data_IF_895262500497
#
_entry.id   IF_895262500497
#
_cell.length_a   1.000
_cell.length_b   1.000
_cell.length_c   1.000
_cell.angle_alpha   90.00
_cell.angle_beta   90.00
_cell.angle_gamma   90.00
#
_symmetry.space_group_name_H-M   'P 1'
#
loop_
_entity.id
_entity.type
_entity.pdbx_description
1 polymer ?
#
# COMPACT_ATOMS: atom_id res chain seq x y z
N UNK A 1 -10.14 2.11 25.22
CA UNK A 1 -9.14 0.46 25.66
C UNK A 1 -7.84 0.98 25.85
N UNK A 2 -7.86 0.59 27.09
CA UNK A 2 -5.92 0.69 27.56
C UNK A 2 -5.08 0.31 26.65
N UNK A 3 -4.14 -0.11 25.79
CA UNK A 3 -3.26 -0.78 25.29
C UNK A 3 -2.29 -0.88 26.83
N UNK A 4 -2.46 -2.57 27.10
CA UNK A 4 -1.44 -2.67 27.75
C UNK A 4 0.04 -3.50 27.35
N UNK A 5 1.32 -2.94 26.81
CA UNK A 5 2.07 -3.15 26.93
C UNK A 5 2.65 -4.11 27.67
N UNK A 6 2.28 -5.50 27.74
CA UNK A 6 2.24 -6.69 28.47
C UNK A 6 3.90 -7.19 28.82
N UNK A 7 4.59 -6.72 29.49
CA UNK A 7 5.95 -6.59 30.03
C UNK A 7 6.06 -7.71 31.19
N UNK A 8 6.03 -8.82 29.70
CA UNK A 8 7.15 -10.17 29.92
C UNK A 8 8.19 -10.07 30.77
N UNK A 9 8.13 -10.05 31.73
CA UNK A 9 9.71 -9.78 32.54
C UNK A 9 9.92 -11.56 32.52
N UNK A 10 10.94 -11.26 32.14
CA UNK A 10 11.41 -13.14 32.23
C UNK A 10 13.13 -12.41 32.89
N UNK A 11 12.83 -12.38 33.98
CA UNK A 11 14.48 -12.72 35.02
C UNK A 11 15.41 -13.58 34.61
N UNK A 12 16.24 -12.79 34.10
CA UNK A 12 17.85 -13.43 34.17
C UNK A 12 18.75 -12.41 33.60
N UNK A 13 19.34 -12.48 34.93
CA UNK A 13 20.36 -10.99 34.84
C UNK A 13 21.06 -10.33 33.74
N UNK A 14 22.04 -9.44 33.88
CA UNK A 14 22.88 -9.12 33.35
C UNK A 14 23.27 -8.62 31.82
N UNK A 15 23.84 -7.56 32.00
CA UNK A 15 24.44 -6.43 31.40
C UNK A 15 23.77 -6.47 29.52
N UNK A 16 23.95 -4.77 29.68
CA UNK A 16 24.00 -4.02 28.14
C UNK A 16 22.34 -4.00 28.17
N UNK A 17 21.65 -3.44 28.61
CA UNK A 17 20.37 -2.47 28.52
C UNK A 17 20.38 -1.70 27.55
N UNK A 18 20.03 -2.31 26.25
CA UNK A 18 19.23 -2.09 24.97
C UNK A 18 18.02 -2.28 25.49
N UNK A 19 16.79 -1.31 25.77
CA UNK A 19 15.32 -1.38 26.22
C UNK A 19 15.42 -0.66 24.57
N UNK A 20 14.88 -1.76 23.59
CA UNK A 20 14.11 -1.51 22.13
C UNK A 20 12.66 -1.53 22.98
N UNK A 21 12.43 -0.27 23.26
CA UNK A 21 11.22 -0.05 23.49
C UNK A 21 10.40 -0.16 21.67
N UNK A 22 10.26 -1.71 21.48
CA UNK A 22 9.54 -1.55 20.22
C UNK A 22 8.09 -1.21 20.65
N UNK A 23 7.67 0.19 20.54
CA UNK A 23 6.28 0.77 20.27
C UNK A 23 6.02 -0.13 18.74
N UNK A 24 5.27 -0.45 18.75
CA UNK A 24 4.47 -1.28 17.49
C UNK A 24 3.41 0.06 17.42
N UNK A 25 3.88 0.70 16.43
CA UNK A 25 3.11 1.76 15.52
C UNK A 25 1.23 0.97 15.13
N UNK A 26 0.88 1.77 16.00
CA UNK A 26 -0.51 1.25 15.55
C UNK A 26 -0.89 1.47 14.18
N UNK A 27 -0.62 0.62 13.04
CA UNK A 27 -1.33 0.66 12.03
C UNK A 27 -2.81 0.92 11.97
N UNK A 28 -3.02 1.49 10.79
CA UNK A 28 -4.55 1.55 10.51
C UNK A 28 -5.40 0.40 10.68
N UNK A 29 -6.48 0.34 10.39
CA UNK A 29 -6.83 -0.80 9.83
C UNK A 29 -6.91 -1.36 8.08
N UNK A 30 -6.35 0.22 7.67
CA UNK A 30 -6.07 0.15 6.21
C UNK A 30 -4.97 -0.35 5.86
N UNK A 31 -4.14 0.10 6.45
CA UNK A 31 -2.98 -0.39 6.56
C UNK A 31 -2.89 -1.69 6.52
N UNK A 32 -3.28 -2.14 7.15
CA UNK A 32 -2.89 -3.82 7.66
C UNK A 32 -4.29 -4.66 6.98
N UNK A 33 -4.96 -4.37 5.94
CA UNK A 33 -5.31 -4.55 4.69
C UNK A 33 -4.55 -4.68 3.64
N UNK A 34 -4.12 -3.54 3.16
CA UNK A 34 -2.96 -3.25 2.67
C UNK A 34 -1.91 -4.06 2.49
N UNK A 35 -1.30 -3.68 3.56
CA UNK A 35 -0.40 -4.98 4.31
C UNK A 35 -0.77 -6.98 3.58
N UNK A 36 -1.28 -6.85 3.76
CA UNK A 36 -2.57 -8.48 3.92
C UNK A 36 -2.47 -8.97 2.40
N UNK A 37 -2.97 -7.54 1.65
CA UNK A 37 -2.86 -7.66 -0.16
C UNK A 37 -1.64 -7.66 -0.81
N UNK A 38 -0.92 -6.71 -0.14
CA UNK A 38 0.80 -6.86 -0.50
C UNK A 38 1.49 -8.30 -0.63
N UNK A 39 0.90 -8.58 0.46
CA UNK A 39 1.37 -10.10 0.97
C UNK A 39 0.62 -11.54 -0.11
N UNK A 40 -0.95 -11.04 0.20
CA UNK A 40 -1.32 -12.38 -1.15
C UNK A 40 -0.81 -12.12 -2.39
N UNK A 41 -0.79 -10.91 -3.13
CA UNK A 41 -0.47 -10.91 -4.27
C UNK A 41 0.69 -10.23 -4.55
N UNK A 42 1.92 -10.57 -3.58
CA UNK A 42 2.84 -10.67 -3.86
C UNK A 42 3.66 -10.81 -5.45
N UNK A 43 3.61 -12.25 -5.49
CA UNK A 43 4.18 -12.79 -7.18
C UNK A 43 3.74 -12.25 -8.38
N UNK A 44 2.73 -11.34 -7.97
CA UNK A 44 2.50 -9.82 -8.94
C UNK A 44 2.95 -9.11 -9.25
N UNK A 45 3.38 -8.79 -7.97
CA UNK A 45 3.70 -7.21 -7.72
C UNK A 45 5.58 -7.10 -8.01
N UNK A 46 5.11 -5.78 -8.64
CA UNK A 46 7.10 -5.47 -8.98
C UNK A 46 7.53 -5.25 -7.97
N UNK A 47 9.23 -5.63 -7.91
CA UNK A 47 9.79 -4.94 -6.85
C UNK A 47 9.81 -3.43 -6.10
N UNK A 48 9.71 -3.28 -5.24
CA UNK A 48 9.22 -1.81 -4.58
C UNK A 48 8.12 -1.04 -4.90
N UNK A 49 7.24 -2.29 -5.51
CA UNK A 49 5.89 -1.82 -5.48
C UNK A 49 4.68 -2.45 -3.78
N UNK A 50 3.91 -1.92 -3.75
CA UNK A 50 2.89 -2.11 -2.61
C UNK A 50 1.16 -1.54 -2.93
N UNK A 51 0.47 -3.03 -2.59
CA UNK A 51 -1.60 -2.68 -2.88
C UNK A 51 -1.42 -1.23 -2.36
N UNK A 52 -2.19 -0.69 -2.97
CA UNK A 52 -2.80 0.46 -2.46
C UNK A 52 -4.32 -0.20 -2.16
N UNK A 53 -4.88 -0.33 -3.08
CA UNK A 53 -6.45 -0.83 -3.27
C UNK A 53 -6.55 -2.30 -3.79
N UNK A 54 -7.37 -3.09 -3.52
CA UNK A 54 -8.26 -4.00 -4.35
C UNK A 54 -9.49 -3.89 -4.43
N UNK A 55 -9.55 -4.03 -6.25
CA UNK A 55 -11.36 -4.22 -6.21
C UNK A 55 -11.21 -5.38 -7.34
N UNK A 56 -12.83 -6.12 -6.83
CA UNK A 56 -12.70 -7.27 -7.41
C UNK A 56 -14.21 -7.35 -8.46
N UNK A 57 -13.81 -8.15 -9.26
CA UNK A 57 -15.52 -8.02 -10.47
C UNK A 57 -14.74 -9.25 -11.43
N UNK A 58 -16.25 -9.63 -12.45
CA UNK A 58 -16.18 -10.46 -13.33
C UNK A 58 -15.51 -9.55 -14.63
N UNK A 59 -14.79 -8.91 -15.30
CA UNK A 59 -14.11 -8.31 -16.42
C UNK A 59 -13.78 -8.82 -17.86
N UNK A 60 -14.36 -10.28 -17.90
CA UNK A 60 -14.63 -11.21 -19.47
C UNK A 60 -15.86 -11.92 -19.39
N UNK A 61 -16.64 -11.40 -18.61
CA UNK A 61 -17.62 -12.11 -18.04
C UNK A 61 -17.65 -13.92 -17.96
N UNK A 62 -16.90 -14.53 -17.46
CA UNK A 62 -16.77 -16.05 -17.58
C UNK A 62 -16.86 -16.36 -16.51
N UNK A 63 -17.68 -15.49 -15.42
CA UNK A 63 -18.26 -15.80 -14.20
C UNK A 63 -17.12 -15.89 -12.88
N UNK A 64 -16.12 -16.00 -13.21
CA UNK A 64 -15.05 -15.83 -12.36
C UNK A 64 -14.51 -14.41 -11.64
N UNK A 65 -14.37 -14.34 -10.24
CA UNK A 65 -14.22 -12.39 -9.96
C UNK A 65 -12.40 -12.47 -10.39
N UNK A 66 -12.57 -11.47 -11.01
CA UNK A 66 -10.91 -11.03 -11.28
C UNK A 66 -10.88 -10.09 -10.59
N UNK A 67 -9.29 -9.58 -10.31
CA UNK A 67 -8.68 -8.96 -9.37
C UNK A 67 -8.11 -7.67 -10.68
N UNK A 68 -8.28 -6.39 -9.89
CA UNK A 68 -7.71 -4.86 -10.14
C UNK A 68 -6.97 -5.00 -9.10
N UNK A 69 -5.57 -4.58 -9.13
CA UNK A 69 -4.83 -4.10 -8.15
C UNK A 69 -4.40 -2.60 -8.41
N UNK A 70 -4.72 -1.49 -7.88
CA UNK A 70 -3.93 -0.36 -7.55
C UNK A 70 -2.94 -0.70 -6.68
N UNK A 71 -1.72 -0.39 -7.41
CA UNK A 71 -0.11 -0.25 -6.70
C UNK A 71 0.23 1.19 -6.41
N UNK A 72 1.41 0.85 -5.51
CA UNK A 72 1.45 2.50 -5.49
C UNK A 72 3.37 1.96 -5.01
N UNK A 73 4.32 2.90 -5.73
CA UNK A 73 5.62 2.48 -5.80
C UNK A 73 6.04 3.43 -3.84
N UNK A 74 6.99 2.22 -3.52
CA UNK A 74 7.88 2.34 -2.19
C UNK A 74 9.38 2.95 -2.30
N UNK A 75 9.93 4.23 -3.51
CA UNK A 75 10.65 4.85 -3.81
C UNK A 75 11.03 5.91 -2.73
N UNK A 76 12.16 5.61 -1.61
CA UNK A 76 12.67 6.48 -0.51
C UNK A 76 12.56 7.90 -1.28
N UNK A 77 13.33 7.52 -2.36
CA UNK A 77 13.56 9.21 -3.03
C UNK A 77 12.50 10.07 -2.81
N UNK A 78 11.36 9.67 -3.38
CA UNK A 78 10.03 10.19 -3.59
C UNK A 78 9.90 10.71 -3.02
N UNK A 79 9.99 10.78 -1.39
CA UNK A 79 9.85 11.49 -0.31
C UNK A 79 10.43 12.79 -0.22
N UNK A 80 9.63 13.35 -0.76
CA UNK A 80 10.23 15.32 -0.54
C UNK A 80 9.93 15.95 0.62
N UNK A 81 10.82 16.99 1.14
CA UNK A 81 10.15 17.94 1.89
C UNK A 81 10.05 19.23 1.08
N UNK A 82 8.89 19.65 1.53
CA UNK A 82 8.11 20.86 1.38
C UNK A 82 8.36 21.96 2.38
N UNK A 83 8.37 23.31 1.91
CA UNK A 83 8.68 24.18 2.95
C UNK A 83 7.45 24.64 3.54
N UNK A 84 6.19 24.14 2.74
CA UNK A 84 4.94 24.75 3.82
C UNK A 84 3.61 23.63 3.72
N UNK A 85 4.34 22.82 3.16
CA UNK A 85 3.34 21.57 2.93
C UNK A 85 3.94 19.99 3.99
N UNK A 86 5.63 20.37 4.03
CA UNK A 86 6.14 19.34 5.34
C UNK A 86 6.62 18.39 4.30
N UNK A 87 6.61 17.00 4.87
CA UNK A 87 6.65 15.79 3.96
C UNK A 87 5.82 15.52 3.15
N UNK A 88 6.19 15.46 1.90
CA UNK A 88 5.44 14.78 0.95
C UNK A 88 5.72 13.34 0.28
N UNK A 89 4.72 12.94 0.18
CA UNK A 89 5.23 11.33 -0.90
C UNK A 89 4.55 11.64 -2.34
N UNK A 90 5.55 11.38 -3.33
CA UNK A 90 5.38 11.36 -5.28
C UNK A 90 5.78 10.21 -5.25
N UNK A 91 5.43 9.32 -4.40
CA UNK A 91 5.29 8.09 -5.09
C UNK A 91 3.97 7.82 -5.68
N UNK A 92 4.30 7.21 -7.14
CA UNK A 92 3.09 7.13 -8.00
C UNK A 92 2.51 6.06 -7.86
N UNK A 93 0.99 5.82 -8.64
CA UNK A 93 0.31 4.44 -8.27
C UNK A 93 -0.07 4.21 -10.14
N UNK A 94 -0.24 2.90 -9.77
CA UNK A 94 -0.22 2.48 -11.33
C UNK A 94 -1.41 1.09 -11.23
N UNK A 95 -2.07 -0.04 -12.34
CA UNK A 95 -3.09 -0.83 -11.77
C UNK A 95 -2.04 -2.10 -12.68
N UNK A 96 -2.60 -2.93 -12.06
CA UNK A 96 -1.98 -4.46 -12.54
C UNK A 96 -3.87 -5.10 -12.52
N UNK A 97 -3.82 -5.90 -13.78
CA UNK A 97 -5.30 -6.50 -13.86
C UNK A 97 -4.90 -7.85 -13.62
N UNK A 98 -5.68 -8.84 -13.19
CA UNK A 98 -5.19 -10.10 -12.77
C UNK A 98 -6.39 -10.71 -13.11
N UNK A 99 -6.67 -11.69 -14.81
CA UNK A 99 -7.96 -12.70 -14.65
C UNK A 99 -7.24 -13.88 -14.09
N UNK A 100 -8.74 -14.32 -13.65
CA UNK A 100 -8.72 -15.60 -12.77
C UNK A 100 -9.37 -16.48 -13.83
N UNK A 101 -8.11 -17.26 -13.98
CA UNK A 101 -8.62 -18.17 -14.95
C UNK A 101 -8.54 -19.87 -14.22
N UNK A 102 -9.53 -20.10 -13.58
CA UNK A 102 -9.97 -21.62 -12.78
C UNK A 102 -9.02 -21.46 -11.48
N UNK A 103 -8.96 -20.61 -10.93
CA UNK A 103 -8.44 -20.49 -9.55
C UNK A 103 -7.12 -19.83 -9.64
N UNK A 104 -6.59 -19.86 -10.85
CA UNK A 104 -4.92 -19.11 -11.06
C UNK A 104 -5.44 -17.99 -11.57
N UNK A 105 -4.35 -16.75 -11.39
CA UNK A 105 -4.58 -15.45 -12.26
C UNK A 105 -3.31 -15.39 -12.81
N UNK A 106 -4.12 -14.85 -14.17
CA UNK A 106 -3.10 -14.28 -15.12
C UNK A 106 -2.84 -12.92 -14.87
N UNK A 107 -2.08 -12.18 -14.95
CA UNK A 107 -1.25 -10.84 -15.08
C UNK A 107 -1.61 -10.38 -17.13
N UNK A 108 -2.54 -9.82 -17.06
CA UNK A 108 -2.87 -8.92 -18.26
C UNK A 108 -2.49 -7.33 -18.84
N UNK A 109 -2.38 -6.80 -17.71
CA UNK A 109 -2.46 -5.31 -17.80
C UNK A 109 -1.16 -5.19 -16.83
N UNK A 110 -0.17 -4.29 -16.89
CA UNK A 110 0.96 -3.55 -16.00
C UNK A 110 0.71 -2.20 -16.46
N UNK A 111 0.54 -1.09 -16.08
CA UNK A 111 0.54 0.22 -16.04
C UNK A 111 0.98 1.31 -14.78
N UNK A 112 2.05 0.82 -14.64
CA UNK A 112 2.76 1.87 -13.14
C UNK A 112 2.70 2.96 -12.83
N UNK A 113 2.46 3.59 -13.64
CA UNK A 113 2.58 5.41 -14.02
C UNK A 113 1.03 5.81 -14.65
N UNK A 114 -0.05 5.10 -14.17
CA UNK A 114 -1.65 5.76 -14.82
C UNK A 114 -1.49 6.36 -14.23
N UNK A 115 -2.09 6.56 -12.81
CA UNK A 115 -1.84 7.66 -11.81
C UNK A 115 -1.00 8.05 -11.32
N UNK A 116 -0.94 9.70 -11.43
CA UNK A 116 -0.60 10.55 -10.18
C UNK A 116 -0.03 10.07 -8.89
N UNK A 117 0.78 10.95 -8.18
CA UNK A 117 1.40 10.37 -6.79
C UNK A 117 -0.09 11.18 -6.04
N UNK A 118 0.20 10.94 -4.49
CA UNK A 118 -0.94 11.47 -3.90
C UNK A 118 -0.49 13.72 -3.93
N UNK A 119 0.77 13.90 -3.88
CA UNK A 119 1.70 14.99 -3.98
C UNK A 119 2.25 15.81 -4.66
N UNK A 120 1.73 15.41 -6.31
CA UNK A 120 2.21 15.77 -6.97
C UNK A 120 2.67 17.50 -7.59
N UNK A 121 3.42 17.88 -7.51
CA UNK A 121 4.01 19.29 -8.37
C UNK A 121 3.30 19.57 -9.10
N UNK A 122 2.72 20.73 -9.03
CA UNK A 122 1.48 21.55 -9.84
C UNK A 122 -0.05 20.89 -9.81
N UNK A 123 -0.25 20.02 -8.65
CA UNK A 123 -1.45 19.74 -8.60
C UNK A 123 -1.96 20.71 -8.19
N UNK A 124 -2.72 21.40 -9.86
CA UNK A 124 -3.95 21.64 -10.11
C UNK A 124 -5.10 20.89 -9.57
N UNK A 125 -6.02 21.10 -8.63
CA UNK A 125 -6.90 20.49 -8.04
C UNK A 125 -7.34 20.91 -9.19
N UNK A 126 -7.99 19.79 -10.00
CA UNK A 126 -9.00 19.83 -10.49
C UNK A 126 -9.66 19.02 -10.18
N UNK A 127 -10.54 19.48 -8.66
CA UNK A 127 -11.72 19.59 -8.48
C UNK A 127 -12.72 18.58 -9.53
N UNK A 128 -12.69 17.88 -9.79
CA UNK A 128 -13.95 17.32 -10.80
C UNK A 128 -14.90 18.47 -10.98
N UNK A 129 -15.37 19.57 -10.87
CA UNK A 129 -15.88 20.63 -11.26
C UNK A 129 -17.16 19.97 -11.90
N UNK A 130 -17.97 18.86 -11.52
CA UNK A 130 -19.22 18.42 -11.70
C UNK A 130 -19.64 19.50 -12.83
N UNK A 131 -19.34 19.05 -14.12
CA UNK A 131 -19.59 19.72 -15.84
C UNK A 131 -21.56 19.38 -15.36
N UNK A 132 -22.23 20.50 -15.36
CA UNK A 132 -23.52 20.34 -15.40
C UNK A 132 -24.12 20.01 -16.63
#
# INVERSE_FOLDING_TARGET
>A
MKNQCILTSLMYAAMLGISANLCAENLSAEDVQRQKATSQYKAYLPAKYTVFEVVQGDLNKDGLKDVVLIVKATDPKQWVTDEYRGKLDRNRRGVIVLLNTKGRYQKVVQNLSLFSSENEDGGVYFAPELVP
#
